data_IF_239210219942
#
_entry.id   IF_239210219942
#
_cell.length_a   1.000
_cell.length_b   1.000
_cell.length_c   1.000
_cell.angle_alpha   90.00
_cell.angle_beta   90.00
_cell.angle_gamma   90.00
#
_symmetry.space_group_name_H-M   'P 1'
#
loop_
_entity.id
_entity.type
_entity.pdbx_description
1 polymer ?
#
# COMPACT_ATOMS: atom_id res chain seq x y z
N UNK A 1 8.39 -5.46 26.18
CA UNK A 1 9.13 -6.23 24.79
C UNK A 1 9.94 -5.46 24.41
N UNK A 2 10.76 -6.27 23.22
CA UNK A 2 11.65 -5.09 22.45
C UNK A 2 11.57 -5.35 20.95
N UNK A 3 11.14 -3.77 20.26
CA UNK A 3 10.89 -3.96 18.72
C UNK A 3 12.24 -4.30 17.84
N UNK A 4 12.41 -5.21 17.01
CA UNK A 4 13.08 -5.12 16.27
C UNK A 4 13.48 -4.59 15.11
N UNK A 5 14.74 -4.71 14.26
CA UNK A 5 14.89 -3.34 13.23
C UNK A 5 13.83 -3.68 12.65
N UNK A 6 13.28 -4.61 11.66
CA UNK A 6 11.90 -4.21 10.92
C UNK A 6 10.95 -3.35 11.67
N UNK A 7 10.29 -3.69 12.73
CA UNK A 7 9.32 -2.42 13.41
C UNK A 7 9.89 -1.66 13.28
N UNK A 8 11.27 -0.81 13.62
CA UNK A 8 11.36 0.21 14.02
C UNK A 8 11.08 0.97 12.43
N UNK A 9 11.49 0.03 11.27
CA UNK A 9 11.50 0.47 10.03
C UNK A 9 9.64 0.91 9.75
N UNK A 10 9.38 0.38 9.89
CA UNK A 10 7.78 0.35 9.87
C UNK A 10 7.33 1.35 10.88
N UNK A 11 7.75 1.84 11.48
CA UNK A 11 7.37 2.92 12.36
C UNK A 11 7.76 4.26 11.79
N UNK A 12 8.65 4.47 11.03
CA UNK A 12 8.90 5.61 10.03
C UNK A 12 7.67 6.54 9.11
N UNK A 13 7.75 7.35 9.02
CA UNK A 13 7.10 7.99 7.73
C UNK A 13 7.74 7.97 6.03
N UNK A 14 9.12 6.93 6.47
CA UNK A 14 9.51 7.29 5.38
C UNK A 14 8.87 6.04 3.69
N UNK A 15 8.83 6.73 3.27
CA UNK A 15 8.15 6.05 1.94
C UNK A 15 9.11 4.71 1.80
N UNK A 16 10.56 4.57 2.34
CA UNK A 16 11.17 3.48 1.94
C UNK A 16 10.57 1.71 2.87
N UNK A 17 9.80 2.21 3.89
CA UNK A 17 8.93 1.11 4.23
C UNK A 17 8.09 0.41 2.99
N UNK A 18 8.03 1.23 1.99
CA UNK A 18 6.71 0.65 0.48
C UNK A 18 7.88 -0.15 -0.56
N UNK A 19 7.51 -0.91 -1.45
CA UNK A 19 8.00 -1.56 -2.57
C UNK A 19 6.85 -0.56 -3.55
N UNK A 20 7.54 -0.05 -4.35
CA UNK A 20 6.53 0.86 -5.44
C UNK A 20 6.88 -0.17 -6.72
N UNK A 21 5.50 -0.27 -7.56
CA UNK A 21 5.66 -0.84 -8.77
C UNK A 21 4.87 0.02 -9.37
N UNK A 22 5.76 0.46 -10.37
CA UNK A 22 5.20 1.76 -11.52
C UNK A 22 4.24 1.22 -12.64
N UNK A 23 3.00 2.22 -12.81
CA UNK A 23 2.15 1.47 -13.27
C UNK A 23 1.87 0.35 -12.63
N UNK A 24 1.37 -0.02 -11.70
CA UNK A 24 0.90 -1.33 -10.90
C UNK A 24 -0.14 -1.09 -10.25
N UNK A 25 -1.20 -1.97 -9.84
CA UNK A 25 -2.43 -2.18 -9.47
C UNK A 25 -2.97 -3.47 -9.31
N UNK A 26 -3.60 -3.55 -7.97
CA UNK A 26 -4.30 -4.89 -8.03
C UNK A 26 -5.79 -4.55 -7.85
N UNK A 27 -6.06 -5.25 -8.86
CA UNK A 27 -7.55 -5.19 -9.66
C UNK A 27 -8.61 -5.70 -8.60
N UNK A 28 -9.97 -5.01 -8.38
CA UNK A 28 -10.53 -5.66 -7.81
C UNK A 28 -10.77 -6.00 -5.90
N UNK A 29 -9.91 -4.84 -5.65
CA UNK A 29 -9.45 -4.85 -3.95
C UNK A 29 -8.94 -3.62 -3.69
N UNK A 30 -10.38 -3.16 -3.94
CA UNK A 30 -10.00 -1.19 -3.46
C UNK A 30 -11.17 -1.50 -2.20
N UNK A 31 -10.89 -1.28 -0.99
CA UNK A 31 -11.18 -1.23 0.04
C UNK A 31 -11.40 -0.07 0.69
N UNK A 32 -11.01 1.04 0.34
CA UNK A 32 -11.22 2.51 0.89
C UNK A 32 -10.23 3.43 -0.12
N UNK A 33 -11.20 4.57 -0.69
CA UNK A 33 -10.49 5.29 -1.48
C UNK A 33 -10.85 6.94 -1.30
N UNK A 34 -9.71 7.81 -1.04
CA UNK A 34 -9.30 9.26 -0.47
C UNK A 34 -9.11 10.00 -1.94
N UNK A 35 -9.62 10.65 -1.44
CA UNK A 35 -9.87 11.94 -2.52
C UNK A 35 -8.71 12.68 -2.57
N UNK A 36 -8.08 13.82 -3.60
CA UNK A 36 -7.46 15.06 -2.82
C UNK A 36 -6.08 14.85 -2.24
N UNK A 37 -5.51 13.85 -2.55
CA UNK A 37 -3.86 13.11 -1.86
C UNK A 37 -3.22 13.52 -3.05
N UNK A 38 -2.27 14.54 -2.16
CA UNK A 38 -1.62 15.06 -3.50
C UNK A 38 -0.32 14.19 -3.77
N UNK A 39 0.52 13.56 -3.17
CA UNK A 39 1.54 12.67 -3.50
C UNK A 39 1.42 11.38 -3.13
N UNK A 40 2.38 10.42 -3.80
CA UNK A 40 2.20 9.00 -3.45
C UNK A 40 2.43 8.80 -1.71
N UNK A 41 3.55 10.04 -1.21
CA UNK A 41 4.25 9.76 -0.15
C UNK A 41 3.09 9.85 0.85
N UNK A 42 2.44 11.09 0.72
CA UNK A 42 0.90 11.04 1.54
C UNK A 42 -0.19 9.78 1.70
N UNK A 43 -0.20 8.86 0.34
CA UNK A 43 -0.97 7.84 0.27
C UNK A 43 -0.17 6.47 1.19
N UNK A 44 0.80 6.43 1.29
CA UNK A 44 1.65 5.45 1.80
C UNK A 44 1.14 5.68 3.02
N UNK A 45 1.56 7.31 3.16
CA UNK A 45 0.94 7.41 5.07
C UNK A 45 -0.28 6.95 5.56
N UNK A 46 -1.17 7.44 4.33
CA UNK A 46 -2.66 7.00 4.78
C UNK A 46 -2.45 5.14 5.01
N UNK A 47 -2.39 4.79 4.20
CA UNK A 47 -1.75 3.46 4.43
C UNK A 47 -1.58 2.78 5.69
N UNK A 48 -0.74 3.51 6.30
CA UNK A 48 0.21 3.27 7.68
C UNK A 48 -1.02 3.23 8.67
N UNK A 49 -1.36 4.63 8.41
CA UNK A 49 -2.59 4.93 9.47
C UNK A 49 -3.31 4.50 9.35
N UNK A 50 -3.91 3.60 8.19
CA UNK A 50 -5.46 3.03 8.72
C UNK A 50 -5.58 2.24 9.64
N UNK A 51 -6.76 2.30 10.26
CA UNK A 51 -7.86 1.64 11.30
C UNK A 51 -8.24 0.28 11.22
N UNK A 52 -9.35 0.67 10.18
CA UNK A 52 -10.18 -0.30 9.93
C UNK A 52 -9.97 -1.61 9.45
N UNK A 53 -8.67 -2.05 9.07
CA UNK A 53 -8.07 -2.84 8.47
C UNK A 53 -6.67 -2.68 8.20
N UNK A 54 -5.99 -3.57 8.51
CA UNK A 54 -4.25 -3.63 7.86
C UNK A 54 -4.43 -3.79 6.22
N UNK A 55 -3.67 -2.48 6.28
CA UNK A 55 -3.60 -1.81 4.83
C UNK A 55 -2.05 -2.72 4.36
N UNK A 56 -2.36 -3.39 3.56
CA UNK A 56 -1.30 -3.93 2.61
C UNK A 56 -0.77 -3.53 1.50
N UNK A 57 -1.91 -2.56 0.99
CA UNK A 57 -1.00 -2.01 -0.07
C UNK A 57 -1.91 -0.83 -0.29
N UNK A 58 -1.50 -0.13 -1.33
CA UNK A 58 -2.16 1.05 -2.20
C UNK A 58 -2.14 1.32 -3.57
N UNK A 59 -2.39 1.97 -3.96
CA UNK A 59 -2.76 2.51 -5.33
C UNK A 59 -2.80 4.10 -5.63
N UNK A 60 -1.92 4.76 -6.12
CA UNK A 60 -1.67 6.29 -6.38
C UNK A 60 -2.01 6.70 -7.78
N UNK A 61 -3.18 7.45 -7.90
CA UNK A 61 -3.49 7.40 -9.46
C UNK A 61 -3.14 8.88 -9.07
N UNK A 62 -2.38 9.70 -10.20
CA UNK A 62 -1.46 10.69 -10.09
C UNK A 62 -2.00 11.87 -10.80
N UNK A 63 -3.44 11.28 -11.80
CA UNK A 63 -3.85 12.19 -12.27
C UNK A 63 -5.45 12.77 -11.78
N UNK A 64 -5.61 11.82 -10.85
CA UNK A 64 -6.85 11.83 -10.25
C UNK A 64 -6.48 12.40 -9.13
N UNK A 65 -5.92 12.59 -8.84
CA UNK A 65 -4.66 12.13 -7.00
C UNK A 65 -5.96 11.69 -6.18
N UNK A 66 -6.20 10.54 -6.28
CA UNK A 66 -6.77 9.53 -5.71
C UNK A 66 -5.70 8.18 -4.84
N UNK A 67 -6.12 7.62 -3.33
CA UNK A 67 -5.63 7.16 -2.79
C UNK A 67 -6.45 5.74 -2.78
N UNK A 68 -6.18 4.97 -3.34
CA UNK A 68 -6.89 3.68 -3.02
C UNK A 68 -5.65 2.72 -1.69
N UNK A 69 -6.76 2.15 -0.60
CA UNK A 69 -5.92 1.41 0.21
C UNK A 69 -6.74 0.14 0.02
N UNK A 70 -6.01 -1.18 0.25
CA UNK A 70 -6.15 -2.58 0.11
C UNK A 70 -5.67 -3.53 1.06
N UNK A 71 -6.49 -4.12 1.70
CA UNK A 71 -6.37 -4.74 2.62
C UNK A 71 -5.56 -6.53 2.11
N UNK A 72 -5.47 -6.13 0.71
CA UNK A 72 -4.80 -7.84 0.17
C UNK A 72 -3.49 -6.85 -0.90
N UNK A 73 -2.63 -7.74 -1.27
CA UNK A 73 -1.29 -7.34 -2.18
C UNK A 73 -1.06 -8.32 -2.93
N UNK A 74 -0.13 -8.00 -3.84
CA UNK A 74 0.22 -8.94 -4.21
C UNK A 74 0.62 -10.42 -4.14
N UNK A 75 1.15 -10.21 -2.85
CA UNK A 75 1.19 -11.64 -2.47
C UNK A 75 0.17 -12.60 -1.73
N UNK A 76 -0.54 -11.74 -1.42
CA UNK A 76 -1.80 -12.29 -1.05
C UNK A 76 -2.90 -12.88 -2.49
N UNK A 77 -2.46 -11.78 -3.76
CA UNK A 77 -3.74 -11.65 -4.48
C UNK A 77 -2.67 -11.97 -5.67
N UNK A 78 -2.04 -12.64 -6.00
CA UNK A 78 -0.94 -12.57 -6.88
C UNK A 78 -2.07 -12.33 -8.41
N UNK A 79 -3.03 -13.26 -8.55
CA UNK A 79 -3.92 -13.29 -10.06
C UNK A 79 -4.33 -11.89 -10.28
N UNK A 80 -4.85 -10.81 -9.26
CA UNK A 80 -5.11 -9.91 -9.58
C UNK A 80 -3.86 -8.74 -9.71
N UNK A 81 -3.07 -9.29 -9.75
CA UNK A 81 -1.58 -7.66 -9.62
C UNK A 81 -1.85 -7.26 -11.28
N UNK A 82 -1.80 -5.96 -11.94
CA UNK A 82 -1.28 -5.88 -12.88
C UNK A 82 -0.42 -4.97 -13.31
N UNK A 83 0.34 -5.16 -14.39
CA UNK A 83 1.79 -4.10 -14.00
C UNK A 83 1.57 -3.18 -15.28
N UNK A 84 0.03 -2.85 -15.72
CA UNK A 84 -0.20 -2.02 -17.25
C UNK A 84 -1.52 -1.52 -16.82
N UNK A 85 -1.07 -0.61 -15.77
CA UNK A 85 -1.97 0.61 -15.21
C UNK A 85 -1.13 1.62 -15.36
N UNK A 86 -1.24 2.45 -17.15
CA UNK A 86 -0.54 3.57 -16.87
C UNK A 86 -0.73 5.24 -15.98
N UNK A 87 -0.18 5.39 -15.11
CA UNK A 87 -0.65 7.03 -13.97
C UNK A 87 -1.01 6.35 -12.74
N UNK A 88 -0.48 5.00 -12.27
CA UNK A 88 -0.93 4.54 -11.35
C UNK A 88 0.00 4.05 -10.75
N UNK A 89 0.70 4.08 -9.49
CA UNK A 89 2.09 3.20 -8.34
C UNK A 89 1.28 2.65 -7.67
N UNK A 90 1.37 1.92 -7.70
CA UNK A 90 1.29 0.43 -6.55
C UNK A 90 2.13 0.71 -5.92
N UNK A 91 1.82 0.21 -4.34
CA UNK A 91 2.87 0.67 -3.53
C UNK A 91 2.35 -1.16 -2.66
N UNK A 92 3.09 -1.30 -2.16
CA UNK A 92 2.84 -2.54 -1.09
C UNK A 92 3.72 -2.18 0.38
N UNK A 93 2.94 -2.59 1.41
CA UNK A 93 3.44 -2.06 2.62
C UNK A 93 4.27 -3.04 3.23
N UNK A 94 5.63 -3.44 3.45
CA UNK A 94 6.33 -4.15 3.76
C UNK A 94 6.24 -4.56 5.66
N UNK A 95 5.25 -3.60 6.00
CA UNK A 95 4.96 -3.64 7.36
C UNK A 95 3.55 -4.40 7.80
N UNK A 96 3.19 -4.97 6.66
CA UNK A 96 1.58 -5.59 7.25
C UNK A 96 2.11 -6.50 7.51
N UNK A 97 1.55 -7.28 8.17
CA UNK A 97 2.05 -8.49 8.89
C UNK A 97 1.28 -9.59 7.92
N UNK A 98 1.84 -10.70 8.08
CA UNK A 98 1.31 -11.85 7.17
C UNK A 98 -0.01 -12.50 7.49
N UNK A 99 -0.55 -13.10 6.06
CA UNK A 99 -1.78 -13.18 6.77
C UNK A 99 -1.62 -14.84 6.86
N UNK A 100 -0.94 -15.18 7.17
CA UNK A 100 -1.25 -16.35 7.43
C UNK A 100 0.69 -16.73 8.64
N UNK A 101 0.40 -17.42 9.41
CA UNK A 101 1.57 -17.47 10.33
C UNK A 101 1.65 -19.03 10.65
N UNK A 102 2.81 -19.92 10.84
CA UNK A 102 2.91 -20.74 11.18
C UNK A 102 4.14 -21.17 11.85
#
# INVERSE_FOLDING_TARGET
MRQNQFDKLCNTERGWAFERVINGALDGYDHKSKDGVESRNECARLCLLEEDFECRSAEYDFEAKICILSREDRRTQPEAFRNDVFGVDYIENQCAKRKYIF
#
